data_IF_531123738226
#
_entry.id   IF_531123738226
#
_cell.length_a   1.000
_cell.length_b   1.000
_cell.length_c   1.000
_cell.angle_alpha   90.00
_cell.angle_beta   90.00
_cell.angle_gamma   90.00
#
_symmetry.space_group_name_H-M   'P 1'
#
loop_
_entity.id
_entity.type
_entity.pdbx_description
1 polymer ?
#
# COMPACT_ATOMS: atom_id res chain seq x y z
N UNK A 1 -7.06 -7.97 8.24
CA UNK A 1 -5.70 -7.76 8.23
C UNK A 1 -4.95 -9.17 6.99
N UNK A 2 -5.62 -10.13 7.07
CA UNK A 2 -5.02 -11.51 6.14
C UNK A 2 -5.41 -10.80 4.40
N UNK A 3 -6.46 -10.60 4.78
CA UNK A 3 -7.17 -9.87 3.12
C UNK A 3 -5.86 -9.09 2.51
N UNK A 4 -5.67 -7.91 3.34
CA UNK A 4 -4.45 -6.78 3.03
C UNK A 4 -3.06 -7.46 2.74
N UNK A 5 -2.96 -8.52 3.20
CA UNK A 5 -1.68 -9.40 3.13
C UNK A 5 -1.62 -10.30 2.13
N UNK A 6 -3.07 -11.00 1.64
CA UNK A 6 -3.00 -11.58 0.27
C UNK A 6 -2.63 -10.52 -1.17
N UNK A 7 -3.21 -9.36 -0.68
CA UNK A 7 -3.38 -8.38 -1.70
C UNK A 7 -2.15 -8.02 -1.67
N UNK A 8 -1.45 -7.31 -0.90
CA UNK A 8 -0.10 -6.81 -0.86
C UNK A 8 1.09 -7.63 -1.06
N UNK A 9 0.91 -9.08 -1.25
CA UNK A 9 1.96 -9.89 -1.74
C UNK A 9 1.66 -9.94 -2.96
N UNK A 10 0.01 -9.94 -3.55
CA UNK A 10 0.13 -10.37 -4.93
C UNK A 10 0.54 -9.20 -5.78
N UNK A 11 0.15 -8.24 -5.16
CA UNK A 11 0.41 -6.67 -6.22
C UNK A 11 2.37 -6.81 -6.19
N UNK A 12 2.90 -7.05 -5.24
CA UNK A 12 4.31 -6.78 -4.86
C UNK A 12 4.73 -7.46 -5.87
N UNK A 13 4.50 -8.93 -5.55
CA UNK A 13 4.90 -9.91 -6.69
C UNK A 13 4.64 -9.46 -8.46
N UNK A 14 3.56 -8.85 -8.58
CA UNK A 14 2.85 -8.29 -9.98
C UNK A 14 3.69 -7.14 -10.50
N UNK A 15 4.00 -6.38 -9.55
CA UNK A 15 4.53 -4.79 -9.89
C UNK A 15 6.34 -5.43 -9.88
N UNK A 16 6.65 -6.23 -9.09
CA UNK A 16 8.32 -6.89 -9.20
C UNK A 16 8.52 -7.72 -10.35
N UNK A 17 7.84 -8.07 -11.11
CA UNK A 17 7.81 -9.29 -12.28
C UNK A 17 7.43 -8.53 -13.17
N UNK A 18 6.61 -7.31 -13.40
CA UNK A 18 6.01 -6.74 -14.68
C UNK A 18 5.93 -5.47 -13.96
N UNK A 19 7.22 -4.38 -13.90
CA UNK A 19 6.85 -2.77 -13.56
C UNK A 19 6.69 -2.24 -14.19
N UNK A 20 6.33 -2.44 -15.77
CA UNK A 20 5.22 -1.64 -16.69
C UNK A 20 3.98 -1.18 -16.83
N UNK A 21 3.64 -2.18 -16.31
CA UNK A 21 1.89 -1.81 -15.96
C UNK A 21 1.66 -0.42 -15.20
N UNK A 22 2.59 0.09 -14.26
CA UNK A 22 2.29 1.19 -13.64
C UNK A 22 2.79 2.66 -14.65
N UNK A 23 3.37 2.23 -15.67
CA UNK A 23 4.12 3.43 -16.53
C UNK A 23 2.93 4.32 -17.41
N UNK A 24 1.90 3.19 -17.61
CA UNK A 24 0.72 3.82 -18.16
C UNK A 24 1.06 4.93 -19.73
N UNK A 25 1.97 4.04 -20.52
CA UNK A 25 2.79 4.39 -21.45
C UNK A 25 3.97 5.06 -21.52
N UNK A 26 4.39 5.33 -20.80
CA UNK A 26 5.16 6.56 -20.08
C UNK A 26 6.82 5.48 -20.66
N UNK A 27 7.46 5.95 -21.76
CA UNK A 27 8.97 4.86 -21.58
C UNK A 27 9.65 4.74 -20.51
N UNK A 28 9.52 3.59 -20.42
CA UNK A 28 10.44 2.92 -19.53
C UNK A 28 11.78 3.29 -19.68
N UNK A 29 12.55 3.76 -18.30
CA UNK A 29 13.84 4.06 -17.92
C UNK A 29 14.76 2.70 -16.97
N UNK A 30 16.21 2.28 -17.23
CA UNK A 30 16.46 1.06 -16.18
C UNK A 30 16.28 1.64 -15.08
N UNK A 31 16.61 2.81 -14.82
CA UNK A 31 16.57 3.59 -13.26
C UNK A 31 14.84 3.35 -13.10
N UNK A 32 13.86 3.78 -13.83
CA UNK A 32 12.81 4.08 -13.54
C UNK A 32 12.20 2.82 -12.87
N UNK A 33 12.62 1.28 -13.73
CA UNK A 33 12.60 -0.15 -13.84
C UNK A 33 12.66 -0.29 -12.25
N UNK A 34 14.05 -0.34 -11.92
CA UNK A 34 14.64 -0.85 -10.84
C UNK A 34 13.71 -0.48 -9.39
N UNK A 35 13.13 1.36 -9.40
CA UNK A 35 12.77 1.76 -8.53
C UNK A 35 11.17 0.98 -8.25
N UNK A 36 10.55 0.94 -9.17
CA UNK A 36 9.24 0.78 -9.22
C UNK A 36 9.32 -1.45 -9.11
N UNK A 37 10.44 -1.84 -8.98
CA UNK A 37 10.60 -3.44 -8.77
C UNK A 37 10.96 -3.41 -7.41
N UNK A 38 12.03 -2.49 -7.14
CA UNK A 38 12.00 -2.20 -5.39
C UNK A 38 10.91 -1.77 -4.41
N UNK A 39 10.07 -0.98 -5.11
CA UNK A 39 8.79 -0.88 -4.02
C UNK A 39 7.96 -1.76 -4.32
N UNK A 40 7.62 -2.61 -5.23
CA UNK A 40 6.91 -4.12 -5.84
C UNK A 40 7.49 -4.77 -4.44
N UNK A 41 8.82 -4.80 -4.27
CA UNK A 41 9.19 -5.83 -3.48
C UNK A 41 9.48 -5.51 -1.60
N UNK A 42 9.07 -3.98 -1.12
CA UNK A 42 8.77 -3.53 -0.47
C UNK A 42 7.04 -3.96 -0.40
N UNK A 43 6.33 -3.41 -0.91
CA UNK A 43 4.83 -3.66 -0.48
C UNK A 43 4.59 -5.27 -0.37
N UNK A 44 5.35 -6.34 -0.90
CA UNK A 44 5.64 -7.35 -0.91
C UNK A 44 5.53 -7.75 0.73
N UNK A 45 6.53 -7.08 0.73
CA UNK A 45 7.19 -7.73 2.26
C UNK A 45 6.31 -6.95 3.72
N UNK A 46 5.27 -5.48 3.14
CA UNK A 46 4.44 -5.51 3.85
C UNK A 46 3.47 -6.57 4.06
N UNK A 47 2.71 -7.08 3.03
CA UNK A 47 2.01 -8.28 2.58
C UNK A 47 2.77 -9.15 4.24
N UNK A 48 3.62 -9.33 4.20
CA UNK A 48 4.38 -10.61 5.21
C UNK A 48 4.02 -10.28 6.58
N UNK A 49 3.76 -8.60 6.75
CA UNK A 49 3.79 -8.44 8.16
C UNK A 49 2.26 -8.42 8.29
N UNK A 50 1.38 -7.69 7.37
CA UNK A 50 0.08 -8.04 7.87
C UNK A 50 -0.47 -9.09 7.98
N UNK A 51 0.55 -10.51 7.82
CA UNK A 51 0.18 -11.48 7.79
C UNK A 51 0.05 -11.88 9.35
N UNK A 52 1.11 -11.35 10.14
CA UNK A 52 1.47 -11.23 11.33
C UNK A 52 0.24 -10.90 12.00
N UNK A 53 0.22 -9.56 11.38
CA UNK A 53 -0.88 -8.85 12.29
C UNK A 53 -2.34 -9.37 12.32
N UNK A 54 -2.74 -10.28 11.27
CA UNK A 54 -3.81 -10.94 11.34
C UNK A 54 -3.77 -12.05 12.32
N UNK A 55 -2.85 -12.40 12.48
CA UNK A 55 -2.98 -13.35 13.68
C UNK A 55 -2.64 -12.56 15.44
N UNK A 56 -2.06 -11.73 15.11
CA UNK A 56 -2.38 -10.93 16.86
C UNK A 56 -2.11 -9.58 16.75
N UNK A 57 -3.59 -8.93 16.12
CA UNK A 57 -3.13 -7.55 15.94
C UNK A 57 -3.34 -6.36 16.90
N UNK A 58 -3.08 -6.57 18.08
CA UNK A 58 -3.34 -6.37 19.50
C UNK A 58 -1.48 -6.01 19.42
N UNK A 59 -0.90 -7.47 19.49
CA UNK A 59 0.71 -6.87 19.84
C UNK A 59 1.48 -6.43 18.58
N UNK A 60 0.92 -6.41 17.49
CA UNK A 60 1.43 -5.73 16.24
C UNK A 60 0.72 -4.29 15.57
N UNK A 61 0.05 -3.56 16.96
CA UNK A 61 -0.67 -2.60 16.40
C UNK A 61 0.70 -1.28 15.53
N UNK A 62 1.57 -1.14 16.26
CA UNK A 62 2.48 0.07 15.60
C UNK A 62 2.42 -0.72 13.83
N UNK A 63 2.75 -1.36 13.40
CA UNK A 63 2.89 -2.03 12.44
C UNK A 63 1.53 -1.66 11.43
N UNK A 64 0.57 -2.31 12.32
CA UNK A 64 -0.97 -1.82 11.72
C UNK A 64 -0.90 -0.45 11.33
N UNK A 65 -0.49 0.83 11.98
CA UNK A 65 -0.32 2.06 12.20
C UNK A 65 0.31 2.88 11.41
N UNK A 66 1.55 2.05 10.95
CA UNK A 66 2.49 2.26 10.03
C UNK A 66 1.85 1.54 8.49
N UNK A 67 1.25 1.36 8.83
CA UNK A 67 0.54 0.87 7.31
C UNK A 67 -0.89 1.99 6.76
N UNK A 68 -1.33 1.68 8.06
CA UNK A 68 -2.59 3.26 7.93
C UNK A 68 -1.90 4.67 7.23
N UNK A 69 -1.05 4.83 8.13
CA UNK A 69 -0.05 5.91 7.70
C UNK A 69 0.33 6.31 6.04
N UNK A 70 0.86 5.03 5.58
CA UNK A 70 1.21 4.82 4.39
C UNK A 70 0.46 4.54 3.49
N UNK A 71 -1.13 3.99 3.72
CA UNK A 71 -2.11 4.33 2.79
C UNK A 71 -2.92 5.70 2.93
N UNK A 72 -2.50 6.60 3.91
CA UNK A 72 -3.16 8.08 3.51
C UNK A 72 -1.92 8.45 2.47
N UNK A 73 -0.80 8.75 2.90
CA UNK A 73 0.24 9.24 2.03
C UNK A 73 0.33 9.27 0.68
N UNK A 74 -0.16 8.02 0.29
CA UNK A 74 -0.24 7.78 -0.99
C UNK A 74 -0.84 8.65 -1.57
N UNK A 75 -2.34 8.37 -1.54
CA UNK A 75 -3.18 9.14 -2.35
C UNK A 75 -2.77 10.51 -2.19
N UNK A 76 -2.55 11.41 -1.13
CA UNK A 76 -1.78 12.36 -1.21
C UNK A 76 -0.97 12.70 -2.21
N UNK A 77 0.11 12.03 -1.90
CA UNK A 77 1.50 11.94 -3.18
C UNK A 77 0.97 12.08 -4.03
N UNK A 78 -0.51 11.13 -4.75
CA UNK A 78 -0.75 10.67 -6.00
C UNK A 78 -1.19 11.89 -6.71
N UNK A 79 -2.36 12.80 -5.95
CA UNK A 79 -2.90 13.69 -5.87
C UNK A 79 -2.20 14.88 -6.08
N UNK A 80 -0.87 15.49 -5.55
CA UNK A 80 -0.23 16.21 -5.44
C UNK A 80 0.49 16.00 -7.13
N UNK A 81 1.09 15.13 -7.81
CA UNK A 81 1.73 14.79 -8.66
C UNK A 81 0.70 14.92 -10.12
N UNK A 82 -0.27 14.26 -9.50
CA UNK A 82 -1.54 14.59 -11.14
C UNK A 82 -2.15 16.03 -11.03
N UNK A 83 -1.95 16.70 -9.80
CA UNK A 83 -2.44 18.80 -10.19
C UNK A 83 -1.60 18.97 -11.09
N UNK A 84 -0.05 18.67 -10.74
CA UNK A 84 1.13 19.30 -11.53
C UNK A 84 0.98 18.66 -12.56
N UNK A 85 0.56 17.24 -13.09
CA UNK A 85 0.41 17.32 -14.49
C UNK A 85 1.60 16.09 -14.88
N UNK A 86 2.63 15.93 -13.54
CA UNK A 86 3.49 14.97 -13.78
C UNK A 86 3.36 13.58 -14.02
N UNK A 87 1.90 13.49 -13.40
CA UNK A 87 1.77 12.11 -13.38
C UNK A 87 0.33 11.61 -14.38
N UNK A 88 0.34 10.71 -14.95
CA UNK A 88 -1.67 10.58 -15.17
C UNK A 88 -2.52 10.48 -14.52
N UNK A 89 -3.59 11.39 -14.75
CA UNK A 89 -4.48 10.57 -13.53
C UNK A 89 -5.12 9.33 -13.44
N UNK A 90 -5.06 8.26 -14.38
CA UNK A 90 -5.09 7.04 -13.98
C UNK A 90 -5.00 6.56 -12.98
N UNK A 91 -3.56 6.90 -12.64
CA UNK A 91 -2.63 6.44 -11.83
C UNK A 91 -3.57 6.49 -10.44
N UNK A 92 -4.21 7.06 -10.20
CA UNK A 92 -5.47 7.70 -9.26
C UNK A 92 -6.24 5.93 -8.76
N UNK A 93 -6.14 5.25 -9.77
CA UNK A 93 -7.22 3.92 -9.92
C UNK A 93 -6.26 3.08 -9.04
N UNK A 94 -4.95 3.23 -9.19
CA UNK A 94 -4.09 2.52 -8.48
C UNK A 94 -4.09 2.66 -7.14
N UNK A 95 -4.17 3.30 -6.72
CA UNK A 95 -4.29 4.45 -5.40
C UNK A 95 -5.89 4.17 -4.40
N UNK A 96 -6.66 3.94 -5.31
CA UNK A 96 -7.73 3.49 -5.12
C UNK A 96 -8.14 2.02 -4.42
N UNK A 97 -7.48 1.11 -5.15
CA UNK A 97 -7.33 -0.08 -4.83
C UNK A 97 -5.98 -0.54 -4.03
N UNK A 98 -4.78 0.60 -3.85
CA UNK A 98 -4.24 -0.28 -3.16
C UNK A 98 -4.37 0.54 -2.17
N UNK A 99 -4.87 1.59 -1.40
CA UNK A 99 -4.75 2.66 -0.75
C UNK A 99 -5.97 2.55 0.40
N UNK A 100 -6.95 3.26 -0.31
CA UNK A 100 -8.23 4.07 0.05
C UNK A 100 -9.54 3.05 0.33
N UNK A 101 -9.32 1.80 -0.25
CA UNK A 101 -10.28 1.35 0.25
C UNK A 101 -9.60 0.25 1.39
N UNK A 102 -8.31 0.11 2.28
CA UNK A 102 -8.06 -0.40 2.99
C UNK A 102 -7.54 0.78 4.29
N UNK A 103 -7.81 1.78 3.91
CA UNK A 103 -8.03 3.31 5.28
C UNK A 103 -9.25 2.73 6.27
N UNK A 104 -10.56 2.25 5.41
CA UNK A 104 -11.17 2.11 6.36
C UNK A 104 -11.13 0.69 7.37
N UNK A 105 -10.82 -0.09 6.52
CA UNK A 105 -10.68 -1.50 7.53
C UNK A 105 -9.68 -1.23 8.54
N UNK A 106 -7.81 -0.89 8.09
CA UNK A 106 -6.90 -0.35 8.97
C UNK A 106 -7.57 0.58 10.45
N UNK A 107 -8.30 1.71 10.03
CA UNK A 107 -8.61 2.60 10.82
C UNK A 107 -9.65 1.73 12.02
N UNK A 108 -10.24 0.91 11.22
CA UNK A 108 -11.48 0.61 12.06
C UNK A 108 -10.26 -0.56 13.25
N UNK A 109 -9.81 -1.33 12.78
CA UNK A 109 -9.06 -2.43 13.80
C UNK A 109 -8.22 -1.97 14.75
N UNK A 110 -7.69 -0.96 14.12
CA UNK A 110 -6.67 0.49 15.29
C UNK A 110 -7.75 0.82 16.26
N UNK A 111 -8.85 1.28 15.88
CA UNK A 111 -9.09 1.74 17.04
C UNK A 111 -10.24 0.76 18.05
N UNK A 112 -10.25 -0.28 17.14
CA UNK A 112 -10.60 -1.19 17.71
C UNK A 112 -9.68 -1.71 19.09
N UNK A 113 -8.60 -1.99 18.46
CA UNK A 113 -7.60 -2.40 19.73
C UNK A 113 -7.39 -1.14 20.91
N UNK A 114 -7.69 0.31 20.38
CA UNK A 114 -7.35 0.87 21.19
C UNK A 114 -8.07 1.16 22.72
N UNK A 115 -9.56 0.83 22.04
CA UNK A 115 -10.68 0.56 22.95
C UNK A 115 -10.61 -0.22 23.67
N UNK A 116 -9.81 -1.70 23.59
CA UNK A 116 -10.53 -3.10 24.36
C UNK A 116 -8.82 -2.67 24.98
N UNK A 117 -7.76 -2.03 25.27
CA UNK A 117 -6.73 -1.76 25.81
C UNK A 117 -7.09 -0.73 26.84
N UNK A 118 -8.29 -0.40 26.72
CA UNK A 118 -8.30 1.05 28.00
C UNK A 118 -9.44 0.49 29.33
N UNK A 119 -9.89 -0.82 28.56
CA UNK A 119 -10.78 -1.82 29.72
C UNK A 119 -9.77 -2.39 30.46
#
# INVERSE_FOLDING_TARGET
MLAAAIYNLFWGAVISIHPQLILFGNAPTPYILILIRCIGMLVGVYGVAYYFCSRDPVRYWPLILVGLIGKVLGPIGAACYVTVGAIPASFLWVNVFNDLIWIGPFGWILHHIWKNKLT
#
